data_IF_743341443036
#
_entry.id   IF_743341443036
#
_cell.length_a   1.000
_cell.length_b   1.000
_cell.length_c   1.000
_cell.angle_alpha   90.00
_cell.angle_beta   90.00
_cell.angle_gamma   90.00
#
_symmetry.space_group_name_H-M   'P 1'
#
loop_
_entity.id
_entity.type
_entity.pdbx_description
1 polymer ?
#
# COMPACT_ATOMS: atom_id res chain seq x y z
N UNK A 1 6.80 89.01 -67.85
CA UNK A 1 7.36 88.30 -68.60
C UNK A 1 8.52 88.18 -67.61
N UNK A 2 9.34 87.46 -68.01
CA UNK A 2 10.74 86.65 -67.69
C UNK A 2 10.69 86.18 -66.25
N UNK A 3 10.80 84.67 -66.01
CA UNK A 3 11.22 83.94 -65.19
C UNK A 3 13.05 84.29 -64.67
N UNK A 4 13.49 84.08 -63.92
CA UNK A 4 14.61 83.41 -63.89
C UNK A 4 14.91 82.12 -62.78
N UNK A 5 15.56 81.00 -63.58
CA UNK A 5 15.82 79.39 -63.25
C UNK A 5 16.81 79.65 -62.63
N UNK A 6 16.56 78.70 -61.49
CA UNK A 6 17.69 77.47 -61.42
C UNK A 6 17.92 77.43 -59.77
N UNK A 7 17.89 75.45 -59.49
CA UNK A 7 18.90 74.97 -58.46
C UNK A 7 18.46 74.83 -57.02
N UNK A 8 18.68 74.13 -55.83
CA UNK A 8 18.51 72.37 -56.13
C UNK A 8 18.60 72.18 -54.74
N UNK A 9 18.19 70.82 -54.86
CA UNK A 9 18.13 70.13 -53.83
C UNK A 9 18.23 69.97 -52.59
N UNK A 10 17.86 68.65 -51.89
CA UNK A 10 17.68 67.99 -50.91
C UNK A 10 16.41 67.16 -50.41
N UNK A 11 16.75 65.80 -50.76
CA UNK A 11 17.02 64.32 -50.14
C UNK A 11 15.81 64.80 -48.77
N UNK A 12 15.18 63.56 -48.59
CA UNK A 12 15.32 61.92 -48.13
C UNK A 12 14.03 61.40 -48.17
N UNK A 13 14.15 60.37 -49.08
CA UNK A 13 12.80 59.17 -48.78
C UNK A 13 12.42 58.88 -47.64
N UNK A 14 11.37 58.36 -47.18
CA UNK A 14 11.34 57.60 -46.14
C UNK A 14 11.12 55.75 -46.68
N UNK A 15 12.05 54.92 -46.48
CA UNK A 15 10.97 53.44 -46.44
C UNK A 15 10.21 53.31 -45.53
N UNK A 16 8.89 52.28 -45.58
CA UNK A 16 8.03 51.93 -45.15
C UNK A 16 8.53 50.56 -44.67
N UNK A 17 7.73 50.06 -44.15
CA UNK A 17 8.18 48.60 -43.15
C UNK A 17 8.60 48.79 -41.90
N UNK A 18 8.00 48.80 -40.72
CA UNK A 18 8.20 48.19 -39.60
C UNK A 18 7.58 46.92 -39.28
N UNK A 19 8.67 46.04 -39.13
CA UNK A 19 8.34 44.61 -38.30
C UNK A 19 7.56 44.80 -37.19
N UNK A 20 6.19 44.09 -37.22
CA UNK A 20 5.84 44.11 -36.35
C UNK A 20 6.49 42.91 -35.09
N UNK A 21 7.33 42.89 -34.18
CA UNK A 21 7.56 41.89 -33.17
C UNK A 21 6.90 41.60 -32.59
N UNK A 22 6.07 40.56 -32.91
CA UNK A 22 5.05 39.92 -32.37
C UNK A 22 5.92 39.13 -31.57
N UNK A 23 6.81 39.21 -30.08
CA UNK A 23 7.64 38.21 -29.79
C UNK A 23 6.58 37.70 -28.37
N UNK A 24 6.26 36.27 -29.67
CA UNK A 24 5.16 35.51 -29.11
C UNK A 24 5.83 34.82 -27.55
N UNK A 25 5.67 35.18 -26.53
CA UNK A 25 5.50 34.67 -25.24
C UNK A 25 5.50 33.14 -25.06
N UNK A 26 6.24 32.37 -25.93
CA UNK A 26 5.81 30.81 -25.61
C UNK A 26 6.26 30.19 -23.95
N UNK A 27 5.73 30.80 -23.13
CA UNK A 27 5.46 30.50 -22.06
C UNK A 27 4.21 29.34 -22.63
N UNK A 28 5.59 28.24 -22.34
CA UNK A 28 4.87 26.82 -23.12
C UNK A 28 4.67 26.27 -21.49
N UNK A 29 2.69 26.62 -21.39
CA UNK A 29 1.98 26.37 -20.09
C UNK A 29 2.11 24.81 -20.42
N UNK A 30 3.00 23.93 -19.75
CA UNK A 30 2.79 22.40 -19.48
C UNK A 30 1.43 22.45 -18.13
N UNK A 31 0.52 22.44 -19.12
CA UNK A 31 -0.45 21.79 -18.51
C UNK A 31 -0.15 20.35 -17.77
N UNK A 32 0.43 20.71 -16.54
CA UNK A 32 0.49 18.86 -16.31
C UNK A 32 -1.20 18.97 -16.11
N UNK A 33 -2.13 17.94 -16.38
CA UNK A 33 -3.57 17.66 -16.36
C UNK A 33 -3.55 17.30 -14.79
N UNK A 34 -4.04 17.49 -13.88
CA UNK A 34 -4.27 17.44 -12.56
C UNK A 34 -4.29 15.44 -12.20
N UNK A 35 -4.89 14.75 -13.08
CA UNK A 35 -4.86 13.23 -13.32
C UNK A 35 -3.40 12.88 -13.69
N UNK A 36 -2.86 13.45 -14.26
CA UNK A 36 -1.64 12.96 -14.84
C UNK A 36 -0.09 12.80 -13.95
N UNK A 37 -0.67 13.72 -12.57
CA UNK A 37 0.49 13.49 -11.62
C UNK A 37 -0.33 12.68 -10.24
N UNK A 38 -1.48 12.97 -10.16
CA UNK A 38 -2.33 12.72 -8.94
C UNK A 38 -2.42 10.84 -9.45
N UNK A 39 -2.65 10.00 -10.42
CA UNK A 39 -2.35 9.07 -10.23
C UNK A 39 -1.42 7.90 -9.92
N UNK A 40 -0.24 8.46 -10.83
CA UNK A 40 1.05 8.22 -10.46
C UNK A 40 1.58 8.64 -8.92
N UNK A 41 1.44 9.38 -8.47
CA UNK A 41 1.62 9.54 -6.82
C UNK A 41 0.89 9.14 -6.06
N UNK A 42 -0.47 8.44 -6.42
CA UNK A 42 -1.33 7.50 -5.79
C UNK A 42 -1.24 6.36 -5.55
N UNK A 43 -0.49 5.42 -7.13
CA UNK A 43 0.11 4.08 -7.03
C UNK A 43 1.43 4.30 -6.42
N UNK A 44 2.59 5.32 -5.90
CA UNK A 44 3.40 5.22 -5.90
C UNK A 44 3.02 5.65 -3.81
N UNK A 45 2.05 5.85 -4.01
CA UNK A 45 1.84 5.96 -2.11
C UNK A 45 1.13 4.40 -1.76
N UNK A 46 0.43 3.62 -2.55
CA UNK A 46 -0.05 2.54 -2.41
C UNK A 46 0.46 1.36 -2.89
N UNK A 47 1.95 1.67 -3.44
CA UNK A 47 3.57 0.67 -3.45
C UNK A 47 3.81 0.38 -2.06
N UNK A 48 4.21 1.56 -1.41
CA UNK A 48 5.37 2.12 -0.57
C UNK A 48 4.77 1.31 0.66
N UNK A 49 3.45 1.77 0.64
CA UNK A 49 2.59 1.36 1.84
C UNK A 49 1.83 -0.24 2.04
N UNK A 50 2.26 -1.02 1.03
CA UNK A 50 1.52 -2.41 0.96
C UNK A 50 2.65 -3.13 1.77
N UNK A 51 2.14 -3.36 3.27
CA UNK A 51 2.55 -4.19 4.04
C UNK A 51 3.61 -5.42 3.84
N UNK A 52 4.97 -5.54 4.77
CA UNK A 52 5.84 -6.55 4.59
C UNK A 52 5.18 -7.87 5.14
N UNK A 53 6.04 -8.63 5.25
CA UNK A 53 6.11 -9.90 5.54
C UNK A 53 5.62 -9.96 7.02
N UNK A 54 6.97 -8.97 7.64
CA UNK A 54 7.10 -8.69 8.96
C UNK A 54 5.73 -7.80 9.51
N UNK A 55 5.18 -7.27 8.98
CA UNK A 55 3.95 -6.15 9.52
C UNK A 55 2.51 -7.44 9.68
N UNK A 56 2.91 -8.29 9.14
CA UNK A 56 1.97 -9.38 8.51
C UNK A 56 2.16 -10.23 10.00
N UNK A 57 3.23 -10.78 10.14
CA UNK A 57 3.74 -11.38 11.33
C UNK A 57 3.37 -10.94 12.99
N UNK A 58 3.78 -9.32 13.03
CA UNK A 58 3.37 -8.81 14.02
C UNK A 58 1.57 -8.63 14.25
N UNK A 59 0.61 -8.33 12.93
CA UNK A 59 -0.87 -8.26 12.79
C UNK A 59 -1.02 -9.83 13.38
N UNK A 60 -0.27 -10.82 12.27
CA UNK A 60 -1.29 -11.96 13.24
C UNK A 60 -0.91 -12.61 14.56
N UNK A 61 0.80 -12.47 15.40
CA UNK A 61 0.51 -12.81 16.62
C UNK A 61 -0.44 -11.87 17.21
N UNK A 62 -0.62 -10.91 17.27
CA UNK A 62 -1.55 -10.08 18.09
C UNK A 62 -3.08 -10.48 17.94
N UNK A 63 -3.52 -11.19 16.82
CA UNK A 63 -4.90 -11.28 16.60
C UNK A 63 -4.79 -12.80 16.94
N UNK A 64 -4.18 -13.88 16.76
CA UNK A 64 -3.85 -15.39 17.59
C UNK A 64 -3.63 -14.97 18.86
N UNK A 65 -2.90 -14.14 19.80
CA UNK A 65 -2.76 -13.99 21.02
C UNK A 65 -4.06 -13.39 21.29
N UNK A 66 -5.11 -13.01 20.90
CA UNK A 66 -5.80 -12.34 21.89
C UNK A 66 -7.26 -13.28 21.23
N UNK A 67 -7.33 -13.93 20.05
CA UNK A 67 -8.34 -15.14 19.95
C UNK A 67 -8.06 -16.32 20.89
N UNK A 68 -6.66 -16.14 21.20
CA UNK A 68 -6.56 -17.46 22.09
C UNK A 68 -6.73 -17.17 23.27
N UNK A 69 -6.71 -16.18 23.87
CA UNK A 69 -6.95 -15.39 25.47
C UNK A 69 -8.44 -15.15 25.58
N UNK A 70 -9.87 -14.99 24.39
CA UNK A 70 -10.86 -15.39 24.27
C UNK A 70 -11.25 -16.44 24.06
N UNK A 71 -10.95 -17.90 23.72
CA UNK A 71 -11.04 -18.78 22.96
C UNK A 71 -10.98 -19.95 24.64
N UNK A 72 -9.49 -19.60 25.24
CA UNK A 72 -8.56 -20.49 26.18
C UNK A 72 -8.70 -19.71 27.57
N UNK A 73 -9.36 -18.71 27.52
CA UNK A 73 -8.40 -17.96 29.22
C UNK A 73 -10.00 -17.40 29.33
N UNK A 74 -10.87 -17.08 28.53
CA UNK A 74 -12.24 -16.74 29.08
C UNK A 74 -13.44 -17.25 28.62
N UNK A 75 -13.52 -18.20 27.36
CA UNK A 75 -14.81 -19.07 27.10
C UNK A 75 -14.30 -20.15 27.19
N UNK A 76 -13.45 -20.89 27.63
CA UNK A 76 -13.15 -21.78 28.80
C UNK A 76 -13.31 -23.12 27.66
N UNK A 77 -12.74 -23.28 26.76
CA UNK A 77 -13.01 -24.62 26.20
C UNK A 77 -11.88 -25.75 27.07
N UNK A 78 -10.71 -25.59 27.32
CA UNK A 78 -9.67 -26.26 28.34
C UNK A 78 -10.28 -26.93 29.11
N UNK A 79 -10.30 -28.20 29.71
CA UNK A 79 -10.61 -28.75 30.88
C UNK A 79 -10.16 -28.11 32.03
N UNK A 80 -10.54 -28.33 33.37
CA UNK A 80 -10.65 -27.31 34.20
C UNK A 80 -8.94 -27.35 34.86
N UNK A 81 -8.24 -28.90 34.61
CA UNK A 81 -6.99 -28.54 34.89
C UNK A 81 -5.62 -28.04 34.54
N UNK A 82 -6.04 -27.46 33.56
CA UNK A 82 -4.90 -26.27 32.80
C UNK A 82 -5.03 -24.79 33.50
N UNK A 83 -6.14 -24.55 33.69
CA UNK A 83 -6.84 -23.53 34.51
C UNK A 83 -5.83 -23.34 35.86
N UNK A 84 -5.94 -24.30 36.29
CA UNK A 84 -5.40 -24.57 37.93
C UNK A 84 -3.39 -24.03 37.56
N UNK A 85 -3.12 -24.16 36.64
CA UNK A 85 -1.98 -24.49 36.37
C UNK A 85 -1.05 -23.23 36.02
N UNK A 86 -1.74 -22.13 35.57
CA UNK A 86 -1.31 -20.64 34.85
C UNK A 86 -2.19 -19.40 35.16
N UNK A 87 -1.41 -19.39 36.80
CA UNK A 87 -1.70 -17.94 37.42
C UNK A 87 -2.22 -16.96 36.44
N UNK A 88 -1.66 -16.53 35.49
CA UNK A 88 -2.06 -15.72 34.04
C UNK A 88 -2.34 -16.19 32.89
N UNK A 89 -3.01 -16.88 32.25
CA UNK A 89 -3.33 -17.12 31.46
C UNK A 89 -3.12 -16.63 30.01
N UNK A 90 -3.84 -15.08 30.45
CA UNK A 90 -3.50 -13.99 29.35
C UNK A 90 -1.82 -13.63 28.62
N UNK A 91 -1.17 -13.52 30.55
CA UNK A 91 -0.04 -12.81 29.96
C UNK A 91 1.10 -14.27 29.14
N UNK A 92 0.64 -15.49 28.80
CA UNK A 92 1.32 -16.21 28.12
C UNK A 92 0.82 -16.27 26.89
N UNK A 93 -0.17 -15.99 26.33
CA UNK A 93 -0.76 -15.83 25.49
C UNK A 93 0.19 -14.43 24.78
N UNK A 94 0.30 -13.39 25.50
CA UNK A 94 0.76 -11.93 25.15
C UNK A 94 2.51 -11.89 24.88
N UNK A 95 2.79 -12.83 26.24
CA UNK A 95 4.84 -12.59 25.90
C UNK A 95 5.04 -13.86 24.41
N UNK A 96 3.60 -14.66 23.72
CA UNK A 96 4.46 -15.88 22.65
C UNK A 96 4.11 -15.19 21.14
N UNK A 97 3.30 -13.75 21.36
CA UNK A 97 2.86 -13.37 20.24
C UNK A 97 4.15 -13.11 19.18
N UNK A 98 5.09 -13.26 19.21
CA UNK A 98 6.09 -12.95 18.34
C UNK A 98 6.42 -14.70 17.46
N UNK A 99 6.03 -15.30 18.56
CA UNK A 99 6.50 -16.99 18.13
C UNK A 99 5.66 -17.08 17.49
N UNK A 100 3.85 -16.66 17.36
CA UNK A 100 2.62 -17.06 17.09
C UNK A 100 2.62 -16.05 15.67
N UNK A 101 3.58 -15.05 15.35
CA UNK A 101 3.29 -14.30 14.36
C UNK A 101 4.15 -14.99 12.95
N UNK A 102 5.51 -15.72 13.93
CA UNK A 102 6.22 -16.03 13.06
C UNK A 102 5.61 -17.46 12.50
N UNK A 103 5.25 -18.45 13.14
CA UNK A 103 4.57 -19.59 12.79
C UNK A 103 3.46 -19.09 11.83
N UNK A 104 2.65 -17.99 11.87
CA UNK A 104 1.50 -18.10 11.52
C UNK A 104 2.54 -17.29 9.98
N UNK A 105 3.06 -16.83 9.77
CA UNK A 105 4.52 -16.30 8.66
C UNK A 105 4.76 -17.27 7.78
N UNK A 106 5.42 -18.76 8.64
CA UNK A 106 5.94 -20.18 8.18
C UNK A 106 4.82 -20.67 7.51
N UNK A 107 3.38 -20.96 7.89
CA UNK A 107 2.22 -21.56 7.01
C UNK A 107 1.51 -20.61 6.43
N UNK A 108 1.88 -19.42 5.92
CA UNK A 108 1.56 -18.31 5.15
C UNK A 108 2.02 -18.05 3.71
N UNK A 109 1.46 -18.42 2.75
CA UNK A 109 2.03 -18.11 1.29
C UNK A 109 1.99 -16.97 0.89
N UNK A 110 2.74 -15.79 1.32
CA UNK A 110 2.63 -14.41 0.34
C UNK A 110 2.63 -14.56 -0.85
N UNK A 111 1.59 -13.68 -1.83
CA UNK A 111 1.70 -13.36 -3.47
C UNK A 111 1.89 -11.78 -3.28
N UNK A 112 2.36 -11.05 -3.67
CA UNK A 112 2.56 -9.57 -3.52
C UNK A 112 2.40 -9.19 -5.35
N UNK A 113 1.33 -8.04 -5.16
CA UNK A 113 0.82 -7.70 -6.54
C UNK A 113 1.11 -6.05 -6.42
N UNK A 114 2.60 -5.36 -6.37
CA UNK A 114 2.67 -4.10 -5.81
C UNK A 114 2.19 -3.27 -5.14
N UNK A 115 0.89 -2.83 -5.22
CA UNK A 115 -0.49 -2.16 -4.71
C UNK A 115 -0.73 -2.64 -3.37
N UNK A 116 -0.96 -4.42 -3.36
CA UNK A 116 -1.30 -5.36 -2.41
C UNK A 116 -0.56 -6.54 -2.60
N UNK A 117 -0.79 -7.37 -1.33
CA UNK A 117 -0.22 -7.99 -0.95
C UNK A 117 -1.38 -9.54 -0.80
N UNK A 118 -1.73 -11.14 -1.20
CA UNK A 118 -2.25 -11.81 -0.35
C UNK A 118 -1.77 -13.10 0.30
N UNK A 119 -1.86 -13.08 1.41
CA UNK A 119 -1.82 -13.94 2.57
C UNK A 119 -2.84 -15.27 2.53
N UNK A 120 -2.16 -16.60 1.57
CA UNK A 120 -3.15 -17.44 1.97
C UNK A 120 -2.53 -18.71 3.24
N UNK A 121 -3.39 -18.66 4.44
CA UNK A 121 -2.79 -19.39 5.36
C UNK A 121 -3.64 -20.88 5.41
N UNK A 122 -3.01 -21.79 5.24
CA UNK A 122 -3.13 -23.16 5.63
C UNK A 122 -3.45 -23.74 7.05
N UNK A 123 -4.21 -24.02 7.46
CA UNK A 123 -3.71 -24.98 9.17
C UNK A 123 -4.60 -26.34 8.68
N UNK A 124 -3.57 -27.13 9.55
CA UNK A 124 -3.38 -28.78 9.41
C UNK A 124 -3.31 -29.45 7.83
N UNK A 125 -3.80 -28.62 6.93
CA UNK A 125 -3.35 -28.94 5.54
C UNK A 125 -2.61 -30.04 4.83
N UNK A 126 -1.34 -28.74 5.56
CA UNK A 126 0.02 -29.23 5.07
C UNK A 126 0.98 -29.18 5.85
N UNK A 127 2.59 -29.41 6.33
CA UNK A 127 2.98 -28.58 7.02
C UNK A 127 3.42 -29.59 8.35
N UNK A 128 4.50 -28.83 9.44
CA UNK A 128 4.71 -29.76 10.84
C UNK A 128 3.27 -29.34 11.58
N UNK A 129 2.28 -29.08 11.44
CA UNK A 129 1.19 -29.33 12.18
C UNK A 129 0.30 -30.10 11.55
N UNK A 130 0.48 -30.68 10.22
CA UNK A 130 -0.70 -31.96 9.76
C UNK A 130 -0.33 -32.94 10.59
N UNK A 131 0.44 -33.47 11.58
CA UNK A 131 0.65 -34.34 12.52
C UNK A 131 -0.45 -34.53 13.81
N UNK A 132 -1.25 -32.89 14.08
CA UNK A 132 -1.95 -32.79 14.96
C UNK A 132 -3.36 -33.27 14.49
N UNK A 133 -4.22 -33.33 15.44
CA UNK A 133 -5.68 -33.44 15.40
C UNK A 133 -6.38 -32.44 15.48
N UNK A 134 -6.25 -31.65 14.24
CA UNK A 134 -6.05 -30.23 14.28
C UNK A 134 -7.45 -29.80 13.05
N UNK A 135 -8.48 -29.52 13.22
CA UNK A 135 -9.78 -28.75 12.26
C UNK A 135 -8.76 -28.31 11.38
N UNK A 136 -9.28 -28.66 9.75
CA UNK A 136 -8.63 -28.10 8.59
C UNK A 136 -9.27 -26.55 8.46
N UNK A 137 -8.17 -25.61 8.63
CA UNK A 137 -8.85 -24.44 8.03
C UNK A 137 -7.78 -23.53 7.16
N UNK A 138 -8.73 -22.98 6.22
CA UNK A 138 -7.83 -21.64 5.05
C UNK A 138 -8.74 -20.88 5.31
N UNK A 139 -7.57 -19.47 5.51
CA UNK A 139 -7.69 -18.57 6.04
C UNK A 139 -6.75 -17.40 4.82
N UNK A 140 -7.46 -16.26 4.54
CA UNK A 140 -6.97 -15.66 3.43
C UNK A 140 -7.35 -14.01 3.65
N UNK A 141 -6.23 -13.48 3.87
CA UNK A 141 -5.88 -11.99 4.28
C UNK A 141 -5.30 -11.34 3.15
N UNK A 142 -5.94 -9.99 3.29
CA UNK A 142 -5.71 -8.83 2.26
C UNK A 142 -4.54 -8.07 3.27
N UNK A 143 -3.32 -7.55 2.25
CA UNK A 143 -2.74 -6.23 2.91
C UNK A 143 -2.87 -5.51 1.91
N UNK A 144 -3.42 -4.30 2.08
CA UNK A 144 -3.27 -3.30 1.23
C UNK A 144 -3.42 -2.14 2.25
N UNK A 145 -2.30 -0.69 1.63
CA UNK A 145 -2.66 0.28 2.10
C UNK A 145 -2.51 0.62 3.61
N UNK A 146 -1.14 -0.07 4.10
CA UNK A 146 -0.72 -0.67 5.90
C UNK A 146 -1.97 -1.09 6.18
N UNK A 147 -3.19 -1.68 5.71
CA UNK A 147 -3.89 -2.85 6.72
C UNK A 147 -3.99 -4.10 6.44
N UNK A 148 -4.26 -4.94 7.28
CA UNK A 148 -4.61 -6.49 7.20
C UNK A 148 -6.24 -7.04 7.08
N UNK A 149 -6.88 -7.29 6.04
CA UNK A 149 -8.38 -7.93 6.10
C UNK A 149 -8.50 -9.13 5.47
N UNK A 150 -9.13 -9.57 6.86
CA UNK A 150 -9.71 -11.17 6.48
C UNK A 150 -10.06 -11.30 5.38
N UNK A 151 -9.94 -11.77 4.53
CA UNK A 151 -11.41 -12.09 3.19
C UNK A 151 -12.10 -13.25 3.81
N UNK A 152 -11.46 -14.38 3.74
CA UNK A 152 -11.97 -15.40 4.34
C UNK A 152 -11.52 -16.44 5.44
N UNK A 153 -12.61 -17.08 5.64
CA UNK A 153 -12.19 -18.05 6.58
C UNK A 153 -13.16 -19.36 6.65
N UNK A 154 -12.55 -20.34 6.33
CA UNK A 154 -13.44 -21.86 5.86
C UNK A 154 -12.70 -22.86 6.66
N UNK A 155 -13.69 -24.02 6.85
CA UNK A 155 -13.17 -24.79 6.94
C UNK A 155 -13.13 -25.61 6.17
N UNK A 156 -12.13 -26.76 5.98
CA UNK A 156 -12.36 -27.40 5.15
C UNK A 156 -11.90 -28.86 5.52
N UNK A 157 -13.18 -29.74 5.31
CA UNK A 157 -13.44 -31.12 5.83
C UNK A 157 -12.51 -31.87 5.26
#
# INVERSE_FOLDING_TARGET
MAAPQAAALTTWRRPPWRPESTSGRFCSSVRFSLPLVLLPAAGALLWIGNPGPQDFADFAGRELSERGIQEFCRDGVLPLMVNLMVDNCPRLFRDQREALGDLALQLSQRRNFGFFSLYKTEVGASGLLAQLPLPRYSLETLAVAGQFIVLRAESVD
#
